data_IF_756048158383
#
_entry.id   IF_756048158383
#
_cell.length_a   1.000
_cell.length_b   1.000
_cell.length_c   1.000
_cell.angle_alpha   90.00
_cell.angle_beta   90.00
_cell.angle_gamma   90.00
#
_symmetry.space_group_name_H-M   'P 1'
#
loop_
_entity.id
_entity.type
_entity.pdbx_description
1 polymer ?
#
# COMPACT_ATOMS: atom_id res chain seq x y z
N UNK A 1 17.20 -1.43 25.71
CA UNK A 1 15.55 -0.49 25.77
C UNK A 1 16.10 0.30 24.26
N UNK A 2 15.49 0.16 23.80
CA UNK A 2 14.94 1.01 22.06
C UNK A 2 15.21 2.68 22.31
N UNK A 3 16.02 3.73 21.54
CA UNK A 3 15.68 4.87 21.91
C UNK A 3 14.27 5.11 21.20
N UNK A 4 13.33 5.91 21.76
CA UNK A 4 12.30 6.27 21.50
C UNK A 4 12.29 7.42 20.58
N UNK A 5 12.28 7.35 19.39
CA UNK A 5 11.94 8.13 18.32
C UNK A 5 11.12 8.94 18.85
N UNK A 6 11.49 10.16 18.51
CA UNK A 6 10.72 11.42 18.57
C UNK A 6 9.98 11.95 17.00
N UNK A 7 8.89 11.72 16.44
CA UNK A 7 8.46 11.49 14.97
C UNK A 7 8.19 13.14 14.85
N UNK A 8 8.66 13.80 13.85
CA UNK A 8 8.58 15.63 13.43
C UNK A 8 7.07 15.38 13.02
N UNK A 9 6.30 14.22 12.16
CA UNK A 9 5.32 14.35 11.59
C UNK A 9 4.24 13.08 11.70
N UNK A 10 4.51 12.75 13.08
CA UNK A 10 3.35 11.53 13.70
C UNK A 10 3.88 10.27 13.13
N UNK A 11 4.53 10.07 12.29
CA UNK A 11 4.97 8.94 11.41
C UNK A 11 4.63 7.50 12.26
N UNK A 12 4.58 7.29 13.58
CA UNK A 12 4.15 6.18 13.97
C UNK A 12 3.08 6.20 13.99
N UNK A 13 1.96 6.88 14.19
CA UNK A 13 0.46 6.75 13.80
C UNK A 13 0.14 6.57 12.74
N UNK A 14 0.81 7.48 11.23
CA UNK A 14 0.71 7.12 10.22
C UNK A 14 0.70 5.46 9.63
N UNK A 15 1.89 5.08 10.39
CA UNK A 15 2.14 3.87 10.14
C UNK A 15 1.62 2.49 11.00
N UNK A 16 0.28 2.95 12.34
CA UNK A 16 -0.18 2.55 12.88
C UNK A 16 -1.48 1.97 11.71
N UNK A 17 -2.06 3.59 11.56
CA UNK A 17 -3.38 3.73 10.54
C UNK A 17 -2.91 2.55 9.36
N UNK A 18 -1.81 2.55 8.65
CA UNK A 18 -1.37 1.97 7.19
C UNK A 18 -1.94 0.37 7.81
N UNK A 19 -0.99 0.13 8.90
CA UNK A 19 -1.04 -1.95 9.03
C UNK A 19 -2.60 -1.82 9.56
N UNK A 20 -3.41 -1.00 10.42
CA UNK A 20 -4.81 -1.77 10.68
C UNK A 20 -5.46 -1.59 9.07
N UNK A 21 -4.90 -0.36 8.59
CA UNK A 21 -5.84 -0.58 6.99
C UNK A 21 -5.40 -1.96 6.21
N UNK A 22 -3.72 -2.22 6.00
CA UNK A 22 -3.48 -3.22 5.20
C UNK A 22 -3.93 -4.24 6.25
N UNK A 23 -4.01 -4.71 7.08
CA UNK A 23 -4.42 -6.25 7.57
C UNK A 23 -6.18 -6.10 7.24
N UNK A 24 -6.63 -5.09 7.29
CA UNK A 24 -8.19 -5.01 6.62
C UNK A 24 -8.62 -5.81 5.42
N UNK A 25 -7.81 -5.39 4.72
CA UNK A 25 -7.86 -5.68 3.52
C UNK A 25 -7.19 -7.18 3.47
N UNK A 26 -6.79 -7.69 3.86
CA UNK A 26 -6.62 -9.18 3.98
C UNK A 26 -7.83 -9.69 4.67
N UNK A 27 -8.33 -9.59 5.95
CA UNK A 27 -9.81 -10.14 6.04
C UNK A 27 -10.81 -9.51 5.46
N UNK A 28 -10.89 -8.58 3.95
CA UNK A 28 -12.14 -8.67 2.69
C UNK A 28 -11.79 -9.68 1.68
N UNK A 29 -10.50 -10.01 1.28
CA UNK A 29 -10.00 -10.92 0.31
C UNK A 29 -9.93 -12.32 0.04
N UNK A 30 -9.49 -12.76 2.10
CA UNK A 30 -9.37 -14.17 2.51
C UNK A 30 -10.91 -14.58 2.85
N UNK A 31 -11.98 -13.99 2.79
CA UNK A 31 -13.01 -14.31 3.19
C UNK A 31 -13.64 -14.98 1.92
N UNK A 32 -13.14 -15.18 0.63
CA UNK A 32 -13.18 -15.66 -0.40
C UNK A 32 -12.75 -16.67 -1.60
N UNK A 33 -11.46 -16.15 -1.04
CA UNK A 33 -10.29 -16.41 -2.14
C UNK A 33 -9.08 -16.56 -1.18
N UNK A 34 -8.53 -17.67 -0.76
CA UNK A 34 -7.15 -17.74 -0.02
C UNK A 34 -5.91 -17.18 -0.85
N UNK A 35 -6.25 -15.93 -1.79
CA UNK A 35 -4.91 -15.92 -2.92
C UNK A 35 -5.47 -14.59 -3.28
N UNK A 36 -4.73 -13.23 -2.66
CA UNK A 36 -5.12 -11.78 -3.27
C UNK A 36 -5.04 -11.51 -4.77
N UNK A 37 -5.87 -10.65 -5.10
CA UNK A 37 -6.22 -10.27 -6.69
C UNK A 37 -4.52 -9.58 -7.17
N UNK A 38 -3.93 -8.99 -5.95
CA UNK A 38 -2.48 -8.50 -6.30
C UNK A 38 -1.24 -9.50 -6.93
N UNK A 39 -1.57 -10.68 -5.64
CA UNK A 39 -0.61 -11.66 -5.61
C UNK A 39 -0.74 -12.43 -7.26
N UNK A 40 -1.86 -12.39 -7.50
CA UNK A 40 -2.25 -13.50 -9.03
C UNK A 40 -1.57 -12.42 -10.34
N UNK A 41 -1.92 -10.87 -9.89
CA UNK A 41 -1.09 -9.71 -11.10
C UNK A 41 0.21 -10.05 -10.92
N UNK A 42 0.68 -10.19 -9.89
CA UNK A 42 2.17 -10.00 -9.88
C UNK A 42 2.95 -11.65 -10.79
N UNK A 43 2.47 -12.71 -10.22
CA UNK A 43 2.37 -14.17 -10.35
C UNK A 43 2.76 -14.01 -12.50
N UNK A 44 1.50 -13.22 -12.85
CA UNK A 44 1.49 -13.27 -14.15
C UNK A 44 2.11 -12.30 -14.73
N UNK A 45 3.62 -11.99 -13.99
CA UNK A 45 4.73 -10.89 -14.13
C UNK A 45 3.93 -8.99 -14.16
N UNK A 46 3.14 -8.82 -14.10
CA UNK A 46 2.01 -7.69 -14.38
C UNK A 46 1.90 -6.82 -13.27
N UNK A 47 2.55 -7.22 -12.13
CA UNK A 47 2.73 -6.64 -10.65
C UNK A 47 3.07 -5.00 -10.73
N UNK A 48 4.44 -4.29 -10.94
CA UNK A 48 4.80 -3.72 -11.30
C UNK A 48 4.03 -2.63 -12.04
N UNK A 49 3.84 -2.70 -13.13
CA UNK A 49 3.00 -2.11 -13.92
C UNK A 49 1.60 -1.56 -13.18
N UNK A 50 0.70 -2.91 -12.18
CA UNK A 50 -0.38 -2.58 -11.73
C UNK A 50 -0.19 -1.72 -10.56
N UNK A 51 1.21 -1.93 -9.90
CA UNK A 51 1.10 -0.66 -9.07
C UNK A 51 1.49 0.11 -8.88
N UNK A 52 2.11 0.67 -9.76
CA UNK A 52 2.95 2.05 -10.13
C UNK A 52 1.47 2.41 -10.84
N UNK A 53 0.69 2.14 -11.84
CA UNK A 53 -0.31 2.84 -12.11
C UNK A 53 -1.20 2.66 -11.21
N UNK A 54 -1.76 2.34 -9.58
CA UNK A 54 -2.32 2.34 -9.31
C UNK A 54 -1.97 3.87 -8.18
N UNK A 55 -0.73 3.90 -8.16
CA UNK A 55 -0.40 5.15 -7.50
C UNK A 55 -0.17 6.65 -8.17
N UNK A 56 -0.03 6.03 -9.60
CA UNK A 56 -0.31 7.37 -10.45
C UNK A 56 -1.84 7.78 -10.63
N UNK A 57 -2.99 6.72 -10.05
CA UNK A 57 -3.75 6.82 -10.48
C UNK A 57 -4.51 7.85 -9.15
N UNK A 58 -4.26 7.17 -8.10
CA UNK A 58 -4.56 7.50 -6.48
C UNK A 58 -3.64 9.24 -6.53
N UNK A 59 -2.22 9.54 -6.84
CA UNK A 59 -2.22 10.97 -6.88
C UNK A 59 -2.52 11.90 -7.93
N UNK A 60 -3.34 11.21 -9.27
CA UNK A 60 -4.20 12.19 -10.08
C UNK A 60 -5.52 12.64 -9.14
N UNK A 61 -5.95 11.20 -8.18
CA UNK A 61 -7.12 11.57 -7.90
C UNK A 61 -7.59 12.83 -6.54
N UNK A 62 -6.30 12.50 -5.92
CA UNK A 62 -6.21 13.53 -4.83
C UNK A 62 -6.41 14.99 -4.96
N UNK A 63 -7.16 15.92 -3.99
CA UNK A 63 -7.45 17.45 -4.67
C UNK A 63 -8.66 17.24 -5.77
N UNK A 64 -9.19 16.16 -6.75
CA UNK A 64 -9.81 16.06 -7.97
C UNK A 64 -10.94 15.58 -7.71
N UNK A 65 -11.05 14.51 -6.72
CA UNK A 65 -11.93 13.49 -6.71
C UNK A 65 -12.42 13.68 -5.37
N UNK A 66 -13.57 13.30 -4.51
CA UNK A 66 -13.68 13.86 -3.03
C UNK A 66 -12.83 14.92 -2.53
N UNK A 67 -12.23 15.75 -3.00
CA UNK A 67 -11.26 16.39 -2.85
C UNK A 67 -9.92 16.52 -1.86
N UNK A 68 -9.46 16.66 -0.86
CA UNK A 68 -7.98 16.23 -0.30
C UNK A 68 -8.45 14.71 0.63
N UNK A 69 -8.77 13.91 -0.10
CA UNK A 69 -9.24 12.43 0.45
C UNK A 69 -8.03 11.86 1.15
N UNK A 70 -7.89 11.82 2.33
CA UNK A 70 -7.28 11.06 2.91
C UNK A 70 -6.81 9.45 2.64
N UNK A 71 -8.01 9.19 1.94
CA UNK A 71 -7.97 7.37 1.64
C UNK A 71 -7.54 7.47 0.36
N UNK A 72 -6.99 8.34 -0.49
CA UNK A 72 -6.33 8.49 -1.75
C UNK A 72 -5.13 8.37 -1.08
N UNK A 73 -4.54 8.60 -0.40
CA UNK A 73 -2.79 9.11 0.12
C UNK A 73 -2.53 7.59 0.98
N UNK A 74 -3.81 6.89 1.79
CA UNK A 74 -3.73 5.51 2.13
C UNK A 74 -3.21 4.56 1.52
N UNK A 75 -3.80 4.63 0.39
CA UNK A 75 -3.93 3.83 -1.28
C UNK A 75 -2.45 3.82 -1.77
N UNK A 76 -1.82 4.81 -2.30
CA UNK A 76 -0.80 5.31 -2.38
C UNK A 76 0.41 4.60 -1.50
N UNK A 77 0.25 4.67 -0.16
CA UNK A 77 1.08 3.97 0.64
C UNK A 77 1.16 2.71 0.72
N UNK A 78 -0.09 2.15 0.73
CA UNK A 78 -0.52 0.60 0.42
C UNK A 78 0.22 0.22 -0.78
N UNK A 79 -0.34 0.60 -2.22
CA UNK A 79 0.43 0.04 -3.32
C UNK A 79 1.98 0.07 -3.24
N UNK A 80 2.15 1.30 -2.50
CA UNK A 80 3.84 1.78 -2.66
C UNK A 80 4.62 0.59 -1.41
N UNK A 81 3.77 0.08 -0.38
CA UNK A 81 4.84 -1.29 0.55
C UNK A 81 4.10 -2.87 -0.42
N UNK A 82 3.30 -3.21 -1.55
CA UNK A 82 3.60 -3.86 -2.26
C UNK A 82 4.55 -3.74 -3.32
N UNK A 83 4.56 -2.61 -3.75
CA UNK A 83 5.30 -2.14 -4.83
C UNK A 83 7.10 -2.59 -4.66
N UNK A 84 7.70 -2.07 -3.11
CA UNK A 84 8.81 -1.94 -2.59
C UNK A 84 8.94 -3.85 -2.40
N UNK A 85 7.77 -4.54 -1.84
CA UNK A 85 7.99 -6.37 -1.99
C UNK A 85 8.29 -7.00 -3.57
N UNK A 86 7.39 -6.38 -4.45
CA UNK A 86 7.67 -6.80 -5.41
C UNK A 86 9.37 -6.56 -5.87
N UNK A 87 9.58 -5.32 -5.73
CA UNK A 87 10.91 -4.72 -5.91
C UNK A 87 12.13 -5.36 -4.98
N UNK A 88 12.24 -5.53 -3.96
CA UNK A 88 13.17 -6.80 -3.12
C UNK A 88 12.91 -8.27 -3.27
N UNK A 89 12.23 -8.56 -4.11
CA UNK A 89 11.86 -10.28 -4.67
C UNK A 89 12.53 -10.21 -6.14
N UNK A 90 12.83 -8.73 -6.62
CA UNK A 90 13.13 -8.73 -8.50
C UNK A 90 14.85 -8.45 -8.07
N UNK A 91 15.26 -7.76 -7.58
CA UNK A 91 16.41 -7.26 -7.45
C UNK A 91 17.22 -7.91 -6.65
N UNK A 92 16.84 -8.78 -5.37
CA UNK A 92 17.26 -9.48 -4.73
C UNK A 92 18.15 -8.87 -3.70
N UNK A 93 17.71 -8.40 -2.83
CA UNK A 93 18.33 -7.33 -1.46
C UNK A 93 18.75 -8.47 -0.46
#
# INVERSE_FOLDING_TARGET
MSKKINYAFSEDKALRDLQTYVDGTYGEHYAKRKYQSTQFIDDCGHGEGFCMGNILKYAQRYGRKNGHNRADLMKILHYGIIMLHIHDNKEGD
#
